data_IF_667816627741
#
_entry.id   IF_667816627741
#
_cell.length_a   1.000
_cell.length_b   1.000
_cell.length_c   1.000
_cell.angle_alpha   90.00
_cell.angle_beta   90.00
_cell.angle_gamma   90.00
#
_symmetry.space_group_name_H-M   'P 1'
#
loop_
_entity.id
_entity.type
_entity.pdbx_description
1 polymer ?
#
# COMPACT_ATOMS: atom_id res chain seq x y z
N UNK A 1 5.02 11.29 4.33
CA UNK A 1 3.94 12.03 4.95
C UNK A 1 4.66 13.16 6.27
N UNK A 2 4.35 14.30 6.22
CA UNK A 2 5.10 14.99 7.32
C UNK A 2 4.52 14.83 8.56
N UNK A 3 5.35 14.98 9.79
CA UNK A 3 5.08 13.84 10.61
C UNK A 3 3.99 15.39 11.93
N UNK A 4 3.38 14.55 13.17
CA UNK A 4 2.61 15.82 13.10
C UNK A 4 3.50 16.80 13.84
N UNK A 5 2.96 18.37 14.34
CA UNK A 5 3.81 19.25 14.84
C UNK A 5 3.69 18.56 16.04
N UNK A 6 4.57 18.25 16.68
CA UNK A 6 4.25 18.35 18.40
C UNK A 6 4.64 19.16 19.10
N UNK A 7 4.74 20.38 18.77
CA UNK A 7 4.92 21.49 19.24
C UNK A 7 3.58 22.86 19.52
N UNK A 8 2.56 22.33 19.64
CA UNK A 8 1.41 23.17 19.87
C UNK A 8 1.12 23.60 20.78
N UNK A 9 1.67 24.81 21.35
CA UNK A 9 1.14 25.26 22.63
C UNK A 9 -0.21 25.57 23.13
N UNK A 10 -0.68 24.61 24.01
CA UNK A 10 -1.86 24.29 24.69
C UNK A 10 -2.97 25.21 24.64
N UNK A 11 -3.62 25.42 22.74
CA UNK A 11 -4.87 25.51 22.24
C UNK A 11 -5.60 23.98 22.10
N UNK A 12 -6.70 23.65 22.60
CA UNK A 12 -7.32 22.48 22.68
C UNK A 12 -7.11 21.60 21.17
N UNK A 13 -6.80 20.81 22.00
CA UNK A 13 -6.34 19.49 20.53
C UNK A 13 -7.78 19.53 19.84
N UNK A 14 -7.84 20.36 18.72
CA UNK A 14 -9.25 20.02 17.80
C UNK A 14 -9.70 18.52 18.11
N UNK A 15 -10.88 18.06 18.30
CA UNK A 15 -11.61 16.97 18.85
C UNK A 15 -10.81 16.32 17.64
N UNK A 16 -9.67 14.88 17.77
CA UNK A 16 -9.94 14.45 16.71
C UNK A 16 -10.77 13.78 16.05
N UNK A 17 -11.35 13.45 14.48
CA UNK A 17 -12.56 12.97 13.89
C UNK A 17 -11.75 11.66 13.41
N UNK A 18 -10.78 11.13 13.83
CA UNK A 18 -9.88 9.67 13.18
C UNK A 18 -10.62 8.33 12.85
N UNK A 19 -11.01 8.69 14.03
CA UNK A 19 -12.26 7.43 14.53
C UNK A 19 -12.79 7.29 13.51
N UNK A 20 -13.79 8.10 13.37
CA UNK A 20 -14.89 8.53 12.51
C UNK A 20 -14.25 8.08 10.78
N UNK A 21 -13.27 8.91 10.74
CA UNK A 21 -12.48 8.59 9.29
C UNK A 21 -12.83 7.08 9.15
N UNK A 22 -11.74 6.35 10.25
CA UNK A 22 -12.04 5.09 9.54
C UNK A 22 -13.47 4.37 9.69
N UNK A 23 -14.31 4.31 10.58
CA UNK A 23 -15.64 3.87 10.12
C UNK A 23 -16.09 3.96 8.92
N UNK A 24 -15.52 5.16 8.48
CA UNK A 24 -16.56 6.01 7.34
C UNK A 24 -15.79 4.69 5.92
N UNK A 25 -14.22 4.66 5.96
CA UNK A 25 -13.38 3.89 5.09
C UNK A 25 -13.74 2.84 5.45
N UNK A 26 -14.14 1.98 6.10
CA UNK A 26 -14.46 0.25 6.55
C UNK A 26 -15.64 0.25 5.91
N UNK A 27 -16.74 1.03 5.97
CA UNK A 27 -17.99 0.99 5.57
C UNK A 27 -17.78 0.81 3.67
N UNK A 28 -17.17 2.03 3.53
CA UNK A 28 -16.45 2.01 1.99
C UNK A 28 -16.18 1.05 1.22
N UNK A 29 -15.12 0.04 2.32
CA UNK A 29 -14.53 -1.05 1.57
C UNK A 29 -15.21 -2.54 2.14
N UNK A 30 -16.52 -2.31 2.69
CA UNK A 30 -17.79 -3.53 2.88
C UNK A 30 -18.73 -3.19 1.39
N UNK A 31 -19.17 -2.24 1.36
CA UNK A 31 -19.95 -1.56 0.23
C UNK A 31 -19.46 -1.49 -1.03
N UNK A 32 -18.61 -1.60 -1.60
CA UNK A 32 -17.94 -1.53 -3.11
C UNK A 32 -17.85 -2.84 -3.43
N UNK A 33 -18.65 -4.40 -3.21
CA UNK A 33 -17.59 -5.38 -3.43
C UNK A 33 -17.37 -5.84 -4.86
N UNK A 34 -18.46 -5.19 -5.95
CA UNK A 34 -18.86 -5.93 -7.01
C UNK A 34 -17.23 -4.77 -7.95
N UNK A 35 -17.30 -3.49 -7.90
CA UNK A 35 -16.45 -2.61 -7.90
C UNK A 35 -15.07 -2.89 -7.56
N UNK A 36 -14.99 -3.61 -6.56
CA UNK A 36 -13.18 -3.43 -6.35
C UNK A 36 -12.58 -5.06 -7.24
N UNK A 37 -13.81 -6.14 -7.64
CA UNK A 37 -13.42 -6.63 -8.60
C UNK A 37 -12.81 -6.40 -9.75
N UNK A 38 -13.67 -5.47 -10.53
CA UNK A 38 -13.64 -4.90 -11.79
C UNK A 38 -12.56 -3.77 -11.73
N UNK A 39 -12.04 -2.88 -10.53
CA UNK A 39 -10.99 -2.57 -10.48
C UNK A 39 -9.95 -3.25 -10.37
N UNK A 40 -9.49 -4.05 -9.45
CA UNK A 40 -8.32 -5.23 -9.66
C UNK A 40 -8.12 -5.15 -11.22
N UNK A 41 -8.92 -5.78 -12.22
CA UNK A 41 -8.88 -6.21 -13.20
C UNK A 41 -8.65 -5.08 -14.18
N UNK A 42 -9.37 -4.01 -14.15
CA UNK A 42 -8.73 -3.05 -14.82
C UNK A 42 -7.53 -1.95 -14.55
N UNK A 43 -6.96 -2.87 -13.13
CA UNK A 43 -5.72 -2.15 -12.53
C UNK A 43 -4.75 -3.33 -13.93
N UNK A 44 -5.01 -4.04 -13.49
CA UNK A 44 -4.22 -5.47 -14.30
C UNK A 44 -3.82 -5.10 -15.69
N UNK A 45 -4.84 -4.92 -16.15
CA UNK A 45 -5.01 -4.30 -17.85
C UNK A 45 -4.64 -2.81 -18.36
N UNK A 46 -4.68 -2.42 -17.76
CA UNK A 46 -3.94 -0.71 -17.48
C UNK A 46 -2.43 -1.05 -17.68
N UNK A 47 -1.68 -1.78 -16.50
CA UNK A 47 -0.23 -1.83 -16.53
C UNK A 47 -0.20 -2.69 -17.58
N UNK A 48 -0.26 -3.82 -18.40
CA UNK A 48 -0.50 -4.00 -19.38
C UNK A 48 -0.23 -3.82 -20.76
N UNK A 49 -1.27 -2.73 -20.91
CA UNK A 49 -1.21 -1.84 -21.74
C UNK A 49 -0.15 -0.62 -21.91
N UNK A 50 -0.04 -0.02 -21.07
CA UNK A 50 1.38 0.83 -20.63
C UNK A 50 2.33 -0.32 -21.24
N UNK A 51 2.83 -1.47 -20.61
CA UNK A 51 3.91 -2.16 -20.32
C UNK A 51 4.70 -2.11 -22.29
N UNK A 52 3.35 -2.64 -23.22
CA UNK A 52 3.14 -3.05 -24.55
C UNK A 52 3.64 -1.30 -25.28
N UNK A 53 3.52 -0.09 -24.69
CA UNK A 53 4.20 1.05 -25.76
C UNK A 53 5.36 1.55 -25.64
N UNK A 54 5.87 0.49 -24.16
CA UNK A 54 7.30 1.14 -24.24
C UNK A 54 8.35 -0.30 -24.23
N UNK A 55 8.56 -0.80 -25.27
CA UNK A 55 9.12 -1.89 -25.22
C UNK A 55 10.59 -2.02 -24.61
N UNK A 56 11.27 -0.98 -24.17
CA UNK A 56 12.90 -0.91 -23.27
C UNK A 56 12.65 0.08 -22.35
N UNK A 57 13.66 -0.73 -21.18
CA UNK A 57 13.48 -0.03 -20.34
C UNK A 57 14.51 1.03 -19.66
N UNK A 58 13.56 1.67 -20.21
CA UNK A 58 14.04 3.76 -19.49
C UNK A 58 14.55 3.56 -18.19
N UNK A 59 16.03 3.93 -18.48
CA UNK A 59 16.51 3.98 -17.07
C UNK A 59 16.22 5.17 -16.01
N UNK A 60 15.89 4.32 -14.73
CA UNK A 60 15.06 5.14 -13.75
C UNK A 60 15.20 6.48 -14.16
N UNK A 61 14.39 7.37 -14.25
CA UNK A 61 14.00 8.78 -13.95
C UNK A 61 14.56 9.53 -12.42
N UNK A 62 15.87 9.64 -11.94
CA UNK A 62 15.78 10.28 -10.61
C UNK A 62 14.62 11.29 -10.10
N UNK A 63 14.32 10.91 -8.89
CA UNK A 63 13.75 11.46 -7.84
C UNK A 63 14.51 12.59 -6.99
N UNK A 64 14.57 13.51 -7.67
CA UNK A 64 14.86 14.87 -6.91
C UNK A 64 13.61 15.30 -6.44
N UNK A 65 13.46 15.79 -5.63
CA UNK A 65 12.27 16.72 -4.73
C UNK A 65 12.58 17.95 -4.99
N UNK A 66 11.67 18.16 -6.19
CA UNK A 66 11.75 19.77 -6.30
C UNK A 66 10.89 20.71 -5.24
N UNK A 67 10.97 20.99 -4.11
CA UNK A 67 10.14 22.12 -3.38
C UNK A 67 9.83 23.01 -3.81
N UNK A 68 8.42 23.41 -4.06
CA UNK A 68 7.72 24.87 -3.58
C UNK A 68 6.18 24.67 -4.24
N UNK A 69 5.54 25.27 -3.24
CA UNK A 69 3.83 25.37 -3.02
C UNK A 69 3.27 25.74 -3.97
N UNK A 70 1.92 24.98 -4.14
CA UNK A 70 -0.06 25.87 -4.62
C UNK A 70 0.07 24.93 -5.36
N UNK A 71 -1.44 24.73 -4.84
CA UNK A 71 -2.71 25.47 -4.84
C UNK A 71 -3.86 24.42 -4.12
N UNK A 72 -4.69 24.52 -3.25
CA UNK A 72 -5.58 23.72 -3.13
C UNK A 72 -6.53 23.20 -4.29
N UNK A 73 -6.26 22.02 -4.66
CA UNK A 73 -7.17 20.68 -5.15
C UNK A 73 -8.31 20.56 -4.67
N UNK A 74 -9.38 21.53 -5.44
CA UNK A 74 -10.96 21.11 -5.41
C UNK A 74 -11.17 19.56 -6.09
N UNK A 75 -12.18 19.11 -5.16
CA UNK A 75 -12.56 17.64 -5.26
C UNK A 75 -12.47 17.54 -6.47
N UNK A 76 -11.82 16.87 -6.91
CA UNK A 76 -11.39 16.07 -8.32
C UNK A 76 -12.30 14.75 -8.00
N UNK A 77 -13.61 14.48 -8.75
CA UNK A 77 -14.46 13.58 -8.89
C UNK A 77 -13.91 12.33 -8.58
N UNK A 78 -13.97 11.58 -7.95
CA UNK A 78 -13.89 10.29 -7.72
C UNK A 78 -13.87 9.32 -9.17
N UNK A 79 -14.56 9.32 -9.62
CA UNK A 79 -15.34 8.28 -10.45
C UNK A 79 -14.57 8.75 -12.14
N UNK A 80 -13.34 9.10 -12.10
CA UNK A 80 -12.34 8.56 -13.28
C UNK A 80 -12.87 7.18 -13.87
N UNK A 81 -13.89 6.94 -14.51
CA UNK A 81 -13.98 5.33 -15.55
C UNK A 81 -12.31 4.79 -15.41
N UNK A 82 -12.79 3.76 -14.90
CA UNK A 82 -11.09 3.08 -15.50
C UNK A 82 -10.73 2.70 -16.32
N UNK A 83 -11.68 3.16 -17.49
CA UNK A 83 -11.71 2.55 -18.98
C UNK A 83 -10.81 3.88 -19.68
N UNK A 84 -11.44 5.16 -19.18
CA UNK A 84 -10.35 6.42 -19.43
C UNK A 84 -8.67 6.38 -18.24
N UNK A 85 -8.48 5.30 -17.41
CA UNK A 85 -7.15 5.22 -17.33
C UNK A 85 -6.17 4.77 -18.14
N UNK A 86 -6.23 3.77 -18.83
CA UNK A 86 -5.70 3.67 -19.72
C UNK A 86 -5.35 4.58 -20.92
N UNK A 87 -5.75 5.74 -20.83
CA UNK A 87 -5.58 6.89 -21.79
C UNK A 87 -4.98 7.95 -21.27
N UNK A 88 -4.66 7.85 -19.81
CA UNK A 88 -3.99 8.64 -19.10
C UNK A 88 -2.54 8.51 -19.48
N UNK A 89 -1.65 9.43 -19.51
CA UNK A 89 -0.09 9.35 -19.78
C UNK A 89 0.52 10.17 -18.70
N UNK A 90 1.57 9.16 -18.48
CA UNK A 90 3.06 10.29 -17.60
C UNK A 90 2.87 10.78 -16.72
N UNK A 91 2.02 11.41 -15.66
CA UNK A 91 2.18 11.99 -14.32
C UNK A 91 0.89 12.05 -13.68
N UNK A 92 -0.15 11.57 -15.21
CA UNK A 92 -1.28 11.30 -14.53
C UNK A 92 -1.63 9.96 -14.05
N UNK A 93 -1.35 9.08 -14.69
CA UNK A 93 -1.16 7.75 -14.56
C UNK A 93 -0.76 7.64 -13.16
N UNK A 94 0.27 8.14 -12.80
CA UNK A 94 1.16 8.08 -11.75
C UNK A 94 -0.04 8.53 -10.23
N UNK A 95 -0.98 9.34 -10.44
CA UNK A 95 -1.53 10.32 -9.62
C UNK A 95 -2.82 9.65 -9.41
N UNK A 96 -2.91 8.62 -10.37
CA UNK A 96 -4.63 7.90 -10.53
C UNK A 96 -4.35 6.35 -9.71
N UNK A 97 -3.10 6.00 -10.04
CA UNK A 97 -2.24 4.44 -9.20
C UNK A 97 -2.15 4.69 -7.68
N UNK A 98 -1.89 5.91 -7.73
CA UNK A 98 -1.55 6.26 -6.22
C UNK A 98 -2.45 6.76 -5.45
N UNK A 99 -3.86 7.32 -5.99
CA UNK A 99 -4.78 6.84 -5.72
C UNK A 99 -6.15 5.77 -5.05
N UNK A 100 -5.44 4.78 -5.51
CA UNK A 100 -5.91 3.33 -5.61
C UNK A 100 -5.14 3.07 -4.18
N UNK A 101 -3.89 3.00 -3.51
CA UNK A 101 -3.59 3.30 -3.04
C UNK A 101 -4.44 3.45 -0.74
N UNK A 102 -4.38 2.25 -0.22
CA UNK A 102 -4.70 2.72 1.23
C UNK A 102 -3.60 3.14 1.67
N UNK A 103 -3.97 4.50 1.27
CA UNK A 103 -2.75 5.63 2.38
C UNK A 103 -3.21 5.37 3.81
N UNK A 104 -1.59 5.35 4.75
CA UNK A 104 -2.10 5.30 6.34
C UNK A 104 -1.86 6.76 6.48
N UNK A 105 -2.67 6.84 7.85
CA UNK A 105 -2.57 8.44 8.59
C UNK A 105 -1.73 7.90 9.63
N UNK A 106 -1.10 8.89 10.65
CA UNK A 106 -0.85 8.92 11.78
C UNK A 106 -1.56 8.30 12.57
N UNK A 107 -1.34 7.63 13.58
CA UNK A 107 -2.08 7.32 14.79
C UNK A 107 -2.02 8.03 15.64
N UNK A 108 -3.07 9.25 15.71
CA UNK A 108 -2.74 10.72 16.85
C UNK A 108 -3.78 10.05 18.08
N UNK A 109 -4.85 9.31 17.89
CA UNK A 109 -5.91 8.25 18.80
C UNK A 109 -5.65 7.18 18.61
N UNK A 110 -5.37 6.32 19.45
CA UNK A 110 -4.87 5.04 19.85
C UNK A 110 -6.34 4.33 20.19
N UNK A 111 -6.82 3.24 19.23
CA UNK A 111 -8.10 3.14 19.34
C UNK A 111 -8.21 1.78 20.40
N UNK A 112 -9.30 2.08 20.98
CA UNK A 112 -9.74 1.68 22.34
C UNK A 112 -9.29 -0.50 22.39
N UNK A 113 -9.67 -0.55 21.27
CA UNK A 113 -9.92 -2.31 21.00
C UNK A 113 -8.11 -2.46 20.34
N UNK A 114 -7.40 -1.75 19.74
CA UNK A 114 -5.97 -1.37 19.56
C UNK A 114 -5.44 -3.09 19.40
N UNK A 115 -5.22 -3.98 20.78
CA UNK A 115 -4.76 -5.35 21.15
C UNK A 115 -5.71 -6.17 20.50
N UNK A 116 -6.33 -6.19 19.89
CA UNK A 116 -7.38 -7.25 19.26
C UNK A 116 -8.09 -7.39 18.11
N UNK A 117 -8.27 -6.12 17.89
CA UNK A 117 -8.50 -5.93 16.29
C UNK A 117 -7.39 -5.13 15.34
N UNK A 118 -6.15 -4.87 16.07
CA UNK A 118 -5.00 -4.26 15.02
C UNK A 118 -3.89 -4.91 15.25
N UNK A 119 -3.60 -5.11 14.22
CA UNK A 119 -2.07 -5.43 13.64
C UNK A 119 -1.24 -4.41 13.31
N UNK A 120 0.49 -4.70 13.74
CA UNK A 120 1.51 -4.05 13.58
C UNK A 120 2.51 -4.58 13.34
N UNK A 121 3.26 -4.00 12.31
CA UNK A 121 4.56 -4.14 11.67
C UNK A 121 5.58 -3.37 11.62
N UNK A 122 7.26 -3.30 11.52
CA UNK A 122 7.85 -2.83 10.95
C UNK A 122 7.89 -1.97 9.58
N UNK A 123 7.91 -1.41 9.45
CA UNK A 123 7.80 -0.50 8.19
C UNK A 123 8.99 -0.51 7.50
N UNK A 124 9.11 -1.32 6.57
CA UNK A 124 10.57 -1.34 6.04
C UNK A 124 10.48 0.64 5.39
N UNK A 125 12.08 0.70 5.42
CA UNK A 125 12.35 2.27 4.32
C UNK A 125 12.32 2.01 3.34
N UNK A 126 12.07 3.00 2.37
CA UNK A 126 11.46 2.71 1.04
C UNK A 126 10.53 3.17 0.39
N UNK A 127 10.81 3.55 -1.21
CA UNK A 127 9.65 3.92 -1.75
C UNK A 127 8.18 3.27 -1.33
N UNK A 128 6.78 3.31 -1.32
CA UNK A 128 5.40 2.68 -1.01
C UNK A 128 5.44 2.93 -2.87
N UNK A 129 5.21 1.54 -3.50
CA UNK A 129 4.47 1.39 -4.66
C UNK A 129 3.52 0.38 -4.61
N UNK A 130 2.80 0.52 -5.96
CA UNK A 130 2.03 -0.69 -6.71
C UNK A 130 2.87 -1.48 -7.51
N UNK A 131 2.66 -2.93 -6.66
CA UNK A 131 3.73 -4.08 -7.61
C UNK A 131 2.37 -4.65 -8.57
N UNK A 132 2.47 -4.63 -9.72
CA UNK A 132 1.52 -5.40 -10.83
C UNK A 132 2.47 -6.10 -11.79
N UNK A 133 2.36 -7.31 -10.96
CA UNK A 133 3.53 -8.08 -11.74
C UNK A 133 2.46 -8.81 -12.54
N UNK A 134 2.48 -8.75 -13.94
CA UNK A 134 2.03 -9.14 -15.19
C UNK A 134 2.93 -10.05 -16.25
N UNK A 135 3.13 -11.12 -16.53
CA UNK A 135 4.49 -11.50 -18.02
C UNK A 135 5.67 -10.54 -17.52
N UNK A 136 6.10 -10.69 -16.49
CA UNK A 136 7.31 -11.63 -16.17
C UNK A 136 8.81 -10.24 -16.75
N UNK A 137 8.53 -9.01 -16.87
CA UNK A 137 9.79 -8.28 -16.57
C UNK A 137 9.58 -6.83 -15.46
N UNK A 138 10.30 -7.17 -14.42
CA UNK A 138 10.55 -5.31 -14.25
C UNK A 138 12.20 -5.16 -13.46
N UNK A 139 13.15 -4.51 -13.05
CA UNK A 139 14.27 -3.92 -12.89
C UNK A 139 14.73 -4.61 -10.67
N UNK A 140 15.62 -5.47 -10.71
CA UNK A 140 16.60 -6.08 -9.66
C UNK A 140 16.38 -5.22 -8.56
N UNK A 141 15.68 -5.26 -7.53
CA UNK A 141 15.28 -4.81 -6.08
C UNK A 141 14.47 -6.28 -5.10
N UNK A 142 14.73 -6.09 -3.72
CA UNK A 142 13.64 -6.82 -3.23
C UNK A 142 12.51 -5.96 -3.37
N UNK A 143 10.80 -6.40 -3.11
CA UNK A 143 9.99 -5.70 -2.64
C UNK A 143 9.63 -6.30 -1.33
N UNK A 144 9.48 -5.59 -0.57
CA UNK A 144 8.60 -6.16 0.93
C UNK A 144 7.42 -6.05 0.84
N UNK A 145 6.27 -6.86 0.83
CA UNK A 145 5.22 -7.06 0.86
C UNK A 145 4.12 -6.78 1.96
N UNK A 146 3.49 -5.73 2.04
CA UNK A 146 3.16 -5.39 3.07
C UNK A 146 1.75 -5.40 2.73
N UNK A 147 1.12 -6.03 2.03
CA UNK A 147 -0.81 -6.10 2.30
C UNK A 147 -0.79 -6.90 0.59
N UNK A 148 -1.64 -7.65 0.27
CA UNK A 148 -2.32 -8.17 -0.71
C UNK A 148 -3.68 -7.57 -1.33
N UNK A 149 -4.26 -7.19 -2.27
CA UNK A 149 -5.59 -6.48 -2.59
C UNK A 149 -5.91 -7.22 -2.96
N UNK A 150 -5.46 -8.27 -4.38
CA UNK A 150 -5.94 -9.18 -5.20
C UNK A 150 -4.71 -10.38 -5.91
N UNK A 151 -5.08 -11.19 -6.40
CA UNK A 151 -4.64 -12.14 -6.70
C UNK A 151 -5.16 -13.37 -7.58
N UNK A 152 -4.54 -12.93 -8.61
CA UNK A 152 -4.78 -14.13 -10.00
C UNK A 152 -6.27 -13.55 -10.66
N UNK A 153 -6.89 -12.24 -10.15
CA UNK A 153 -8.29 -11.90 -10.59
C UNK A 153 -9.14 -11.54 -9.75
N UNK A 154 -9.25 -12.50 -8.14
CA UNK A 154 -9.59 -12.56 -7.33
C UNK A 154 -9.11 -11.34 -6.30
N UNK A 155 -9.94 -10.19 -6.21
CA UNK A 155 -10.08 -9.24 -5.21
C UNK A 155 -10.05 -9.84 -3.92
N UNK A 156 -9.49 -9.14 -2.76
CA UNK A 156 -9.41 -9.07 -1.15
C UNK A 156 -9.87 -7.89 -0.52
N UNK A 157 -10.07 -6.96 -0.94
CA UNK A 157 -10.90 -5.76 -0.59
C UNK A 157 -11.70 -5.99 0.44
N UNK A 158 -13.03 -6.96 0.41
CA UNK A 158 -13.77 -7.23 1.65
C UNK A 158 -13.36 -8.15 2.16
N UNK A 159 -12.00 -8.61 2.31
CA UNK A 159 -11.78 -9.63 3.36
C UNK A 159 -11.00 -8.77 3.94
N UNK A 160 -11.09 -9.04 5.35
CA UNK A 160 -10.46 -8.53 6.92
C UNK A 160 -8.94 -8.65 6.62
N UNK A 161 -8.25 -8.16 7.23
CA UNK A 161 -6.26 -7.92 7.16
C UNK A 161 -6.00 -9.30 7.49
N UNK A 162 -6.69 -9.63 8.81
CA UNK A 162 -5.66 -11.12 9.42
C UNK A 162 -6.03 -12.47 7.98
N UNK A 163 -7.28 -12.43 6.99
CA UNK A 163 -7.22 -13.12 6.49
C UNK A 163 -5.82 -12.83 5.02
N UNK A 164 -5.92 -11.48 4.54
CA UNK A 164 -5.53 -10.70 3.52
C UNK A 164 -3.69 -11.13 4.02
N UNK A 165 -3.30 -11.05 5.20
CA UNK A 165 -1.77 -11.63 5.57
C UNK A 165 -1.57 -13.01 5.49
N UNK A 166 -2.52 -13.76 5.81
CA UNK A 166 -2.49 -15.29 5.96
C UNK A 166 -2.19 -15.58 4.64
N UNK A 167 -3.09 -15.29 3.68
CA UNK A 167 -3.35 -15.35 1.99
C UNK A 167 -2.10 -14.73 1.15
N UNK A 168 -1.41 -13.65 1.76
CA UNK A 168 -0.24 -13.27 1.25
C UNK A 168 0.96 -14.37 1.21
N UNK A 169 0.95 -14.68 2.85
CA UNK A 169 2.19 -15.53 2.92
C UNK A 169 2.32 -16.99 2.17
N UNK A 170 0.93 -17.47 2.46
CA UNK A 170 0.54 -18.52 1.51
C UNK A 170 0.63 -18.92 0.36
N UNK A 171 -0.01 -17.54 -0.63
CA UNK A 171 0.54 -17.62 -1.50
C UNK A 171 1.60 -17.01 -2.42
N UNK A 172 2.49 -16.59 -1.74
CA UNK A 172 3.47 -16.06 -1.89
C UNK A 172 4.84 -17.15 -1.86
N UNK A 173 4.56 -18.35 -0.79
CA UNK A 173 5.42 -19.17 -0.67
C UNK A 173 4.68 -20.40 -1.67
N UNK A 174 3.71 -20.57 -1.87
CA UNK A 174 3.30 -21.69 -3.42
C UNK A 174 4.08 -20.82 -4.75
N UNK A 175 4.34 -19.92 -4.87
CA UNK A 175 4.99 -19.44 -6.04
C UNK A 175 6.37 -19.30 -6.37
N UNK A 176 7.25 -19.55 -5.49
CA UNK A 176 8.68 -19.29 -5.16
C UNK A 176 8.52 -18.11 -5.36
N UNK A 177 8.00 -16.95 -5.91
CA UNK A 177 7.97 -15.75 -5.64
C UNK A 177 9.38 -15.12 -4.68
N UNK A 178 9.56 -15.77 -3.33
CA UNK A 178 10.35 -15.31 -2.09
C UNK A 178 11.83 -15.93 -3.01
N UNK A 179 11.94 -17.08 -3.01
CA UNK A 179 13.44 -17.70 -3.51
C UNK A 179 14.09 -16.95 -4.29
N UNK A 180 15.46 -16.91 -4.48
CA UNK A 180 16.45 -16.46 -4.67
C UNK A 180 16.41 -15.73 -6.25
N UNK A 181 16.88 -14.54 -6.94
CA UNK A 181 16.56 -14.41 -8.26
C UNK A 181 17.04 -14.89 -9.54
N UNK A 182 16.11 -15.03 -10.42
CA UNK A 182 16.59 -16.51 -11.64
C UNK A 182 17.02 -15.98 -12.31
N UNK A 183 17.08 -16.11 -13.48
CA UNK A 183 17.32 -15.72 -15.16
C UNK A 183 16.15 -15.07 -15.65
N UNK A 184 14.93 -15.97 -14.98
CA UNK A 184 13.50 -15.62 -15.23
C UNK A 184 12.75 -14.30 -14.32
N UNK A 185 13.38 -14.56 -13.53
CA UNK A 185 12.54 -13.69 -11.98
C UNK A 185 13.60 -12.76 -11.58
N UNK A 186 13.72 -12.02 -12.04
CA UNK A 186 14.70 -10.47 -11.50
C UNK A 186 14.50 -10.30 -9.93
N UNK A 187 13.33 -11.18 -9.46
CA UNK A 187 12.44 -10.35 -8.45
C UNK A 187 12.51 -11.50 -7.27
N UNK A 188 12.97 -10.65 -5.90
CA UNK A 188 12.54 -11.31 -4.79
C UNK A 188 11.29 -10.78 -4.29
N UNK A 189 10.16 -11.23 -3.62
CA UNK A 189 9.42 -10.89 -2.97
C UNK A 189 9.85 -11.12 -1.43
N UNK A 190 9.50 -10.43 -0.25
CA UNK A 190 9.76 -10.62 1.18
C UNK A 190 8.51 -10.04 1.77
N UNK A 191 7.63 -11.06 2.69
CA UNK A 191 7.16 -10.73 3.18
C UNK A 191 7.67 -10.01 5.07
N UNK A 192 6.22 -9.10 5.32
CA UNK A 192 7.02 -8.39 6.37
C UNK A 192 6.46 -8.87 7.96
N UNK A 193 7.15 -9.10 9.08
CA UNK A 193 6.37 -9.78 9.86
C UNK A 193 5.51 -9.06 10.51
N UNK A 194 3.95 -9.71 10.34
CA UNK A 194 3.34 -9.18 11.42
C UNK A 194 2.83 -9.13 12.82
N UNK A 195 2.64 -8.45 13.68
CA UNK A 195 2.30 -9.03 14.85
C UNK A 195 0.81 -8.74 15.49
N UNK A 196 0.17 -9.28 16.46
CA UNK A 196 -0.50 -8.25 17.19
C UNK A 196 -0.20 -7.24 18.24
N UNK A 197 -1.48 -6.24 18.23
CA UNK A 197 -1.05 -5.16 19.18
C UNK A 197 -1.08 -5.14 20.64
N UNK A 198 -0.74 -6.30 21.07
CA UNK A 198 -0.23 -7.01 22.45
C UNK A 198 1.09 -6.41 22.72
N UNK A 199 1.62 -6.51 24.10
CA UNK A 199 2.58 -5.59 24.84
C UNK A 199 3.68 -6.63 24.13
N UNK A 200 3.57 -8.02 23.99
CA UNK A 200 4.92 -8.40 23.03
C UNK A 200 4.78 -8.28 21.59
N UNK A 201 4.17 -8.26 20.95
CA UNK A 201 3.78 -7.79 19.43
C UNK A 201 4.63 -6.40 18.62
N UNK A 202 3.76 -5.62 19.81
CA UNK A 202 4.61 -4.34 19.83
C UNK A 202 6.16 -3.92 19.86
N UNK A 203 6.40 -4.60 21.16
CA UNK A 203 7.77 -5.14 21.35
C UNK A 203 8.39 -5.63 20.33
N UNK A 204 8.08 -6.77 19.90
CA UNK A 204 8.66 -7.82 18.69
C UNK A 204 8.96 -6.82 17.70
N UNK A 205 7.72 -6.07 17.01
CA UNK A 205 7.73 -5.47 16.15
C UNK A 205 8.85 -4.33 16.06
N UNK A 206 8.85 -3.57 17.25
CA UNK A 206 9.86 -2.23 17.01
C UNK A 206 11.17 -3.16 17.58
N UNK A 207 11.45 -4.00 18.23
CA UNK A 207 13.10 -4.42 18.51
C UNK A 207 13.89 -5.67 17.68
N UNK A 208 12.90 -6.49 17.22
CA UNK A 208 13.30 -7.48 16.33
C UNK A 208 14.00 -7.68 15.08
N UNK A 209 15.27 -7.84 14.91
CA UNK A 209 16.19 -7.81 13.62
C UNK A 209 15.15 -8.31 12.10
N UNK A 210 15.32 -7.28 11.21
CA UNK A 210 14.77 -7.62 9.93
C UNK A 210 15.75 -7.23 8.95
N UNK A 211 15.34 -8.14 7.25
CA UNK A 211 16.43 -7.61 6.74
C UNK A 211 16.66 -6.33 6.16
N UNK A 212 15.93 -5.54 6.35
CA UNK A 212 15.38 -4.29 6.40
C UNK A 212 15.96 -2.98 7.13
N UNK A 213 16.32 -1.72 6.80
CA UNK A 213 16.20 -0.86 7.33
C UNK A 213 14.77 -0.66 8.14
N UNK A 214 14.19 -0.24 9.11
CA UNK A 214 12.70 0.12 9.94
C UNK A 214 12.92 1.77 10.11
N UNK A 215 11.82 1.90 9.37
CA UNK A 215 11.38 3.37 9.06
C UNK A 215 9.96 3.74 10.08
N UNK A 216 9.75 3.25 10.56
CA UNK A 216 8.47 3.19 11.69
C UNK A 216 7.69 2.28 12.12
N UNK A 217 6.70 2.12 12.89
CA UNK A 217 6.07 1.07 13.02
C UNK A 217 3.98 1.41 12.35
N UNK A 218 3.77 0.58 11.45
CA UNK A 218 2.41 0.59 10.80
C UNK A 218 1.51 -0.19 11.32
N UNK A 219 0.33 0.35 11.74
CA UNK A 219 -0.65 -0.46 12.55
C UNK A 219 -1.91 -0.12 11.06
N UNK A 220 -2.18 -1.85 11.20
CA UNK A 220 -3.77 -2.31 10.37
C UNK A 220 -4.46 -2.73 11.33
N UNK A 221 -5.90 -2.39 10.76
CA UNK A 221 -7.18 -2.68 11.15
C UNK A 221 -8.09 -3.66 9.67
#
# INVERSE_FOLDING_TARGET
MAPPDLRRPFKRTAISDQQRRRELSLQRQSQNRRDAQQQARCLASSVLSLQSQYPDPVPELEIEPESQPQQEAGPLTKDLDIRQASKLRGPEVRKWFASQLMLPEWMIDVPDRLSHDWYVFARPAGKRCIVVSSNGTTLDQTYYVIDMVCWRGYSLYDCTAEFRFFWLNSKLAETGACDAPSHYYKFRFSTVPVYNCDQRGLYSAYIESVPYAKDGLLFYN
#
